data_IF_225349515158
#
_entry.id   IF_225349515158
#
_cell.length_a   1.000
_cell.length_b   1.000
_cell.length_c   1.000
_cell.angle_alpha   90.00
_cell.angle_beta   90.00
_cell.angle_gamma   90.00
#
_symmetry.space_group_name_H-M   'P 1'
#
loop_
_entity.id
_entity.type
_entity.pdbx_description
1 polymer ?
#
# COMPACT_ATOMS: atom_id res chain seq x y z
N UNK A 1 -2.50 30.39 10.56
CA UNK A 1 -4.25 29.52 10.59
C UNK A 1 -3.45 28.38 9.47
N UNK A 2 -4.01 26.89 9.97
CA UNK A 2 -3.73 26.21 9.26
C UNK A 2 -4.66 25.41 8.74
N UNK A 3 -5.48 24.92 7.54
CA UNK A 3 -6.50 24.25 7.45
C UNK A 3 -6.00 23.05 6.42
N UNK A 4 -6.23 22.04 6.74
CA UNK A 4 -6.11 20.69 5.74
C UNK A 4 -7.51 20.29 5.64
N UNK A 5 -7.97 19.99 4.12
CA UNK A 5 -8.56 19.46 3.26
C UNK A 5 -8.50 18.12 2.98
N UNK A 6 -9.13 16.78 3.86
CA UNK A 6 -9.14 15.67 3.70
C UNK A 6 -10.44 15.18 2.45
N UNK A 7 -9.79 14.16 1.40
CA UNK A 7 -10.55 13.88 0.82
C UNK A 7 -10.37 12.63 0.73
N UNK A 8 -10.49 11.51 0.93
CA UNK A 8 -10.70 10.27 1.27
C UNK A 8 -11.64 9.45 -0.02
N UNK A 9 -11.63 8.96 -0.70
CA UNK A 9 -12.11 8.38 -1.60
C UNK A 9 -13.14 7.29 -0.78
N UNK A 10 -14.55 8.11 -1.68
CA UNK A 10 -15.41 6.79 -0.45
C UNK A 10 -15.93 7.41 1.27
N UNK A 11 -15.44 8.41 1.77
CA UNK A 11 -15.31 9.12 2.88
C UNK A 11 -15.59 10.17 2.97
N UNK A 12 -16.45 10.89 3.87
CA UNK A 12 -16.92 12.12 4.24
C UNK A 12 -15.93 13.46 4.26
N UNK A 13 -15.73 14.07 2.95
CA UNK A 13 -14.85 14.74 3.25
C UNK A 13 -15.07 15.66 4.83
N UNK A 14 -13.43 15.98 5.10
CA UNK A 14 -12.98 16.21 5.92
C UNK A 14 -12.39 17.83 6.03
N UNK A 15 -12.38 19.38 6.57
CA UNK A 15 -11.69 20.50 7.27
C UNK A 15 -11.02 20.33 8.32
N UNK A 16 -9.99 19.96 8.81
CA UNK A 16 -8.65 19.67 10.17
C UNK A 16 -8.58 21.19 10.07
N UNK A 17 -8.68 21.79 11.47
CA UNK A 17 -8.49 22.94 11.38
C UNK A 17 -7.35 22.74 12.97
N UNK A 18 -6.53 23.76 13.73
CA UNK A 18 -5.79 23.13 15.34
C UNK A 18 -6.73 22.67 16.48
N UNK A 19 -8.18 23.70 16.12
CA UNK A 19 -9.40 23.69 17.24
C UNK A 19 -10.21 21.97 16.68
N UNK A 20 -10.41 21.56 15.81
CA UNK A 20 -10.84 20.35 15.87
C UNK A 20 -10.92 19.85 14.29
N UNK A 21 -11.46 18.55 13.75
CA UNK A 21 -12.04 18.44 12.59
C UNK A 21 -13.75 18.30 11.79
N UNK A 22 -13.91 19.06 10.96
CA UNK A 22 -15.33 19.29 10.60
C UNK A 22 -15.83 18.51 9.31
N UNK A 23 -16.52 17.96 9.36
CA UNK A 23 -17.44 17.27 7.99
C UNK A 23 -17.60 18.31 6.95
N UNK A 24 -17.40 18.33 6.16
CA UNK A 24 -17.75 19.85 4.81
C UNK A 24 -19.02 19.12 4.64
N UNK A 25 -19.06 17.84 3.84
CA UNK A 25 -20.10 17.15 3.86
C UNK A 25 -20.74 16.09 3.65
N UNK A 26 -22.14 15.59 3.99
CA UNK A 26 -22.71 14.06 3.89
C UNK A 26 -22.31 13.12 3.29
N UNK A 27 -22.52 13.80 1.82
CA UNK A 27 -22.00 12.62 0.99
C UNK A 27 -20.47 12.14 0.52
N UNK A 28 -20.23 10.61 0.35
CA UNK A 28 -18.83 10.51 0.46
C UNK A 28 -18.13 10.80 -0.76
N UNK A 29 -16.85 11.85 -1.08
CA UNK A 29 -16.00 11.91 -1.62
C UNK A 29 -15.84 10.64 -2.76
N UNK A 30 -16.67 10.85 -4.20
CA UNK A 30 -16.29 10.15 -5.44
C UNK A 30 -14.83 10.26 -6.29
N UNK A 31 -14.80 9.78 -7.23
CA UNK A 31 -13.65 9.57 -8.06
C UNK A 31 -13.50 10.85 -8.99
N UNK A 32 -14.61 11.26 -9.21
CA UNK A 32 -14.95 12.53 -9.97
C UNK A 32 -14.83 13.61 -9.07
N UNK A 33 -15.10 13.93 -7.85
CA UNK A 33 -14.91 15.15 -7.07
C UNK A 33 -13.35 14.98 -6.82
N UNK A 34 -12.82 14.15 -6.75
CA UNK A 34 -10.73 14.09 -6.83
C UNK A 34 -10.15 14.08 -8.08
N UNK A 35 -10.86 13.88 -9.25
CA UNK A 35 -11.05 14.15 -10.60
C UNK A 35 -11.07 16.16 -10.26
N UNK A 36 -11.59 16.67 -10.16
CA UNK A 36 -12.41 17.49 -10.35
C UNK A 36 -11.11 18.65 -9.37
N UNK A 37 -10.86 18.00 -8.52
CA UNK A 37 -10.37 18.87 -7.02
C UNK A 37 -8.51 18.95 -7.76
N UNK A 38 -8.31 17.90 -8.29
CA UNK A 38 -6.77 17.71 -9.10
C UNK A 38 -7.22 18.47 -10.28
N UNK A 39 -7.70 19.13 -10.66
CA UNK A 39 -7.89 19.56 -12.40
C UNK A 39 -8.04 21.30 -11.75
N UNK A 40 -8.61 21.79 -10.68
CA UNK A 40 -8.23 23.35 -10.23
C UNK A 40 -6.77 23.50 -9.40
N UNK A 41 -5.89 22.47 -9.15
CA UNK A 41 -4.54 22.58 -8.41
C UNK A 41 -3.33 22.71 -8.99
N UNK A 42 -3.67 22.75 -9.83
CA UNK A 42 -2.19 22.65 -11.40
C UNK A 42 -1.45 21.18 -10.95
N UNK A 43 -0.21 21.11 -11.63
CA UNK A 43 0.54 20.02 -11.67
C UNK A 43 1.39 19.70 -10.45
N UNK A 44 1.24 18.54 -9.58
CA UNK A 44 1.94 18.14 -8.52
C UNK A 44 3.68 18.45 -8.75
N UNK A 45 4.29 18.58 -8.08
CA UNK A 45 5.77 18.92 -7.52
C UNK A 45 6.04 17.58 -7.68
N UNK A 46 7.55 16.74 -7.41
CA UNK A 46 7.97 15.74 -6.84
C UNK A 46 7.53 15.76 -5.50
N UNK A 47 7.57 16.34 -4.43
CA UNK A 47 6.71 16.09 -3.26
C UNK A 47 5.75 15.98 -2.78
N UNK A 48 4.75 15.77 -4.12
CA UNK A 48 3.50 15.96 -4.30
C UNK A 48 2.48 16.41 -3.86
N UNK A 49 3.61 17.83 -3.62
CA UNK A 49 2.51 18.81 -3.33
C UNK A 49 2.08 20.15 -4.94
N UNK A 50 1.07 20.75 -4.61
CA UNK A 50 0.89 21.65 -5.40
C UNK A 50 0.28 22.77 -5.09
N UNK A 51 0.15 23.86 -5.69
CA UNK A 51 -0.23 25.05 -5.82
C UNK A 51 -1.72 25.78 -6.67
N UNK A 52 -2.68 25.90 -5.69
CA UNK A 52 -3.95 26.64 -6.25
C UNK A 52 -3.44 27.83 -6.64
N UNK A 53 -3.18 27.92 -8.17
CA UNK A 53 -3.43 29.39 -8.92
C UNK A 53 -3.85 30.39 -7.85
N UNK A 54 -2.91 31.87 -8.03
CA UNK A 54 -3.57 32.75 -7.10
C UNK A 54 -3.41 32.48 -6.05
N UNK A 55 -3.57 31.42 -4.52
CA UNK A 55 -3.35 31.69 -3.71
C UNK A 55 -2.42 30.90 -3.02
N UNK A 56 -2.25 31.13 -1.36
CA UNK A 56 -1.27 30.81 -0.65
C UNK A 56 -1.37 29.12 -0.01
N UNK A 57 -2.47 28.89 -0.63
CA UNK A 57 -3.19 27.43 -0.45
C UNK A 57 -2.04 26.14 -1.11
N UNK A 58 -1.64 25.52 -0.24
CA UNK A 58 -0.71 24.53 -0.60
C UNK A 58 -1.80 23.09 -0.92
N UNK A 59 -1.65 22.09 -2.04
CA UNK A 59 -2.11 20.95 -1.90
C UNK A 59 -1.78 19.67 -1.64
N UNK A 60 -1.51 19.21 -0.56
CA UNK A 60 -0.64 17.71 -0.57
C UNK A 60 -1.65 17.07 -1.22
N UNK A 61 -1.10 15.78 -2.10
CA UNK A 61 -2.09 15.07 -2.72
C UNK A 61 -1.55 13.67 -2.28
N UNK A 62 -2.15 13.15 -2.01
CA UNK A 62 -1.36 11.16 -1.43
C UNK A 62 -2.20 10.34 -2.36
N UNK A 63 -1.66 10.98 -3.91
CA UNK A 63 -2.01 10.00 -4.89
C UNK A 63 -1.35 8.23 -5.02
N UNK A 64 -2.11 7.66 -4.14
CA UNK A 64 -1.60 6.31 -4.60
C UNK A 64 -2.18 5.87 -5.59
N UNK A 65 -1.33 5.73 -6.78
CA UNK A 65 -1.56 5.15 -8.23
C UNK A 65 -0.36 5.45 -9.12
N UNK A 66 0.13 4.52 -8.83
CA UNK A 66 1.76 4.56 -10.08
C UNK A 66 3.08 4.66 -9.20
N UNK A 67 2.93 4.43 -7.92
CA UNK A 67 3.98 3.84 -7.06
C UNK A 67 4.85 2.88 -7.18
N UNK A 68 4.01 1.80 -7.82
CA UNK A 68 4.98 0.44 -8.47
C UNK A 68 5.70 0.94 -9.72
N UNK A 69 5.02 1.68 -9.74
CA UNK A 69 5.91 2.16 -11.81
C UNK A 69 6.93 2.88 -11.35
N UNK A 70 7.65 3.29 -10.35
CA UNK A 70 9.24 3.60 -9.90
C UNK A 70 10.01 2.46 -9.72
N UNK A 71 9.28 1.66 -9.26
CA UNK A 71 9.94 0.26 -8.66
C UNK A 71 9.69 -0.75 -9.72
N UNK A 72 9.06 -0.62 -10.80
CA UNK A 72 8.79 -1.81 -11.77
C UNK A 72 10.28 -2.43 -12.37
N UNK A 73 11.22 -1.55 -12.69
CA UNK A 73 12.68 -2.20 -13.59
C UNK A 73 12.90 -3.22 -12.16
N UNK A 74 12.76 -2.69 -11.21
CA UNK A 74 13.58 -3.47 -9.79
C UNK A 74 12.78 -4.95 -9.58
N UNK A 75 11.22 -4.95 -9.73
CA UNK A 75 10.58 -6.07 -9.63
C UNK A 75 10.80 -6.73 -10.78
N UNK A 76 10.78 -6.80 -12.15
CA UNK A 76 11.32 -7.14 -13.40
C UNK A 76 13.00 -7.70 -13.28
N UNK A 77 13.87 -6.94 -12.24
CA UNK A 77 15.21 -7.81 -12.04
C UNK A 77 15.17 -9.04 -11.28
N UNK A 78 14.12 -9.34 -10.45
CA UNK A 78 13.89 -10.43 -9.36
C UNK A 78 14.56 -10.83 -8.16
N UNK A 79 15.63 -9.79 -7.87
CA UNK A 79 16.09 -9.90 -7.02
C UNK A 79 14.89 -9.58 -5.68
N UNK A 80 15.38 -10.13 -4.59
CA UNK A 80 14.85 -9.62 -3.62
C UNK A 80 15.39 -8.44 -2.63
N UNK A 81 13.44 -7.85 -2.45
CA UNK A 81 13.22 -6.13 -2.43
C UNK A 81 12.88 -5.80 -0.62
N UNK A 82 14.10 -5.08 -0.13
CA UNK A 82 13.41 -4.63 1.36
C UNK A 82 12.95 -3.14 1.45
N UNK A 83 11.75 -3.06 2.02
CA UNK A 83 10.96 -1.47 1.45
C UNK A 83 11.19 -1.28 3.42
N UNK A 84 11.91 0.13 2.99
CA UNK A 84 12.67 0.62 4.75
C UNK A 84 11.74 1.68 4.57
N UNK A 85 11.15 2.18 5.89
CA UNK A 85 10.65 3.72 6.24
C UNK A 85 10.24 4.21 7.38
N UNK A 86 10.09 5.39 7.86
CA UNK A 86 9.48 5.72 9.12
C UNK A 86 7.90 5.16 9.16
N UNK A 87 7.19 5.16 10.11
CA UNK A 87 5.86 4.73 10.31
C UNK A 87 5.16 6.07 9.83
N UNK A 88 3.97 5.46 9.14
CA UNK A 88 2.95 5.94 8.41
C UNK A 88 3.44 6.74 6.59
N UNK A 89 4.61 6.42 6.44
CA UNK A 89 5.10 6.81 4.82
C UNK A 89 4.25 6.03 3.69
N UNK A 90 3.62 4.97 4.12
CA UNK A 90 3.19 4.63 2.86
C UNK A 90 3.76 3.23 2.38
N UNK A 91 4.46 2.59 3.08
CA UNK A 91 5.17 1.14 2.82
C UNK A 91 4.13 0.61 2.55
N UNK A 92 2.92 -0.15 3.71
CA UNK A 92 1.51 -0.38 3.31
C UNK A 92 1.55 -0.57 2.33
N UNK A 93 0.83 0.84 1.79
CA UNK A 93 0.03 1.04 0.65
C UNK A 93 1.30 0.59 -0.90
N UNK A 94 1.77 0.94 -0.58
CA UNK A 94 3.45 0.33 -1.77
C UNK A 94 3.27 -0.83 -2.26
N UNK A 95 3.33 -1.84 -0.99
CA UNK A 95 3.20 -2.80 -0.95
C UNK A 95 1.62 -3.74 -1.75
N UNK A 96 0.72 -2.99 -1.15
CA UNK A 96 -0.35 -3.68 -1.72
C UNK A 96 -0.54 -3.37 -3.60
N UNK A 97 0.12 -2.36 -3.53
CA UNK A 97 -0.11 -2.00 -5.17
C UNK A 97 1.08 -2.80 -6.38
N UNK A 98 2.04 -3.31 -5.33
CA UNK A 98 2.71 -4.04 -5.62
C UNK A 98 2.40 -5.76 -5.82
N UNK A 99 2.03 -6.09 -4.77
CA UNK A 99 1.12 -7.11 -4.94
C UNK A 99 0.28 -7.60 -5.81
N UNK A 100 -1.07 -6.80 -6.29
CA UNK A 100 -1.70 -6.26 -7.18
C UNK A 100 -1.43 -6.58 -8.42
N UNK A 101 -0.19 -5.42 -8.93
CA UNK A 101 0.30 -5.53 -9.77
C UNK A 101 1.33 -6.76 -10.46
N UNK A 102 2.00 -7.27 -9.68
CA UNK A 102 2.29 -8.64 -9.66
C UNK A 102 1.19 -9.70 -9.90
N UNK A 103 0.15 -9.97 -9.31
CA UNK A 103 -0.63 -10.85 -9.48
C UNK A 103 -1.80 -10.57 -10.49
N UNK A 104 -1.93 -9.76 -10.50
CA UNK A 104 -3.06 -8.99 -11.76
C UNK A 104 -2.70 -9.23 -13.09
N UNK A 105 -1.46 -8.65 -13.13
CA UNK A 105 -0.76 -7.76 -14.50
C UNK A 105 0.05 -8.60 -14.47
N UNK A 106 1.33 -8.91 -14.12
CA UNK A 106 2.01 -9.99 -14.43
C UNK A 106 1.52 -11.39 -14.47
N UNK A 107 0.93 -11.51 -13.66
CA UNK A 107 -0.06 -12.95 -13.36
C UNK A 107 0.69 -13.83 -12.92
N UNK A 108 1.69 -12.99 -11.98
CA UNK A 108 2.38 -14.57 -10.60
C UNK A 108 1.50 -14.78 -9.89
N UNK A 109 2.20 -16.13 -9.37
CA UNK A 109 1.62 -16.68 -8.14
C UNK A 109 2.43 -15.88 -7.21
N UNK A 110 1.48 -15.09 -6.40
CA UNK A 110 2.18 -14.16 -4.81
C UNK A 110 1.42 -14.54 -4.04
N UNK A 111 1.96 -14.15 -2.88
CA UNK A 111 1.48 -15.29 -1.50
C UNK A 111 2.29 -13.95 -0.51
N UNK A 112 1.17 -13.78 0.31
CA UNK A 112 1.32 -12.61 1.31
C UNK A 112 1.01 -13.16 2.28
N UNK A 113 2.29 -13.48 3.40
CA UNK A 113 2.65 -13.63 4.56
C UNK A 113 2.57 -12.82 5.62
N UNK A 114 0.93 -12.84 6.26
CA UNK A 114 0.84 -11.26 6.73
C UNK A 114 1.00 -11.39 8.13
N UNK A 115 1.07 -10.71 9.21
CA UNK A 115 1.91 -11.24 10.24
C UNK A 115 0.92 -10.31 11.62
N UNK A 116 1.01 -9.02 10.79
CA UNK A 116 0.10 -7.91 11.81
C UNK A 116 -1.37 -7.87 10.86
N UNK A 117 -1.51 -8.64 9.91
CA UNK A 117 -3.28 -8.52 9.66
C UNK A 117 -2.78 -6.61 8.25
N UNK A 118 -1.34 -6.06 8.57
CA UNK A 118 -1.63 -4.71 8.01
C UNK A 118 -1.56 -4.80 6.42
N UNK A 119 -1.33 -5.74 5.87
CA UNK A 119 -1.27 -5.88 4.61
C UNK A 119 -2.55 -6.36 4.14
N UNK A 120 -3.15 -7.79 4.00
CA UNK A 120 -4.44 -7.89 3.93
C UNK A 120 -5.85 -7.38 4.90
N UNK A 121 -5.41 -6.75 5.75
CA UNK A 121 -6.80 -6.33 6.57
C UNK A 121 -6.96 -7.61 7.58
N UNK A 122 -7.96 -7.08 8.63
CA UNK A 122 -8.46 -7.89 9.74
C UNK A 122 -8.93 -9.33 9.49
N UNK A 123 -10.05 -8.90 8.97
CA UNK A 123 -11.03 -10.35 8.20
C UNK A 123 -10.42 -10.97 7.58
N UNK A 124 -11.71 -12.27 7.33
CA UNK A 124 -10.74 -13.25 6.52
C UNK A 124 -10.92 -14.02 5.21
N UNK A 125 -11.73 -12.55 4.79
CA UNK A 125 -11.70 -11.97 3.29
C UNK A 125 -10.44 -10.98 3.28
N UNK A 126 -9.21 -11.11 2.28
CA UNK A 126 -8.11 -10.34 1.93
C UNK A 126 -9.09 -8.97 1.26
N UNK A 127 -8.41 -7.86 1.82
CA UNK A 127 -8.55 -6.58 1.24
C UNK A 127 -8.12 -6.38 -0.34
N UNK A 128 -9.22 -6.00 -0.92
CA UNK A 128 -9.15 -5.81 -2.70
C UNK A 128 -7.96 -5.17 -2.97
N UNK A 129 -7.17 -4.94 -2.27
CA UNK A 129 -6.41 -3.24 -2.36
C UNK A 129 -4.57 -4.70 -2.84
N UNK A 130 -5.02 -6.01 -2.50
CA UNK A 130 -3.68 -6.89 -2.95
C UNK A 130 -4.26 -7.94 -4.55
N UNK A 131 -5.70 -7.62 -4.68
CA UNK A 131 -5.60 -8.21 -6.45
C UNK A 131 -5.86 -9.70 -5.85
N UNK A 132 -5.24 -10.55 -7.17
CA UNK A 132 -5.23 -12.18 -6.86
C UNK A 132 -4.58 -12.39 -5.77
N UNK A 133 -3.61 -11.89 -4.94
CA UNK A 133 -2.54 -12.05 -4.64
C UNK A 133 -3.66 -13.01 -3.08
N UNK A 134 -2.94 -14.37 -2.58
CA UNK A 134 -3.20 -15.18 -1.89
C UNK A 134 -3.02 -14.41 -0.30
N UNK A 135 -3.36 -14.43 0.62
CA UNK A 135 -2.75 -14.07 2.16
C UNK A 135 -3.16 -15.99 2.71
N UNK A 136 -1.91 -15.76 3.34
CA UNK A 136 -2.03 -16.34 4.61
C UNK A 136 -1.67 -15.79 6.01
N UNK A 137 -2.63 -15.93 6.46
CA UNK A 137 -2.60 -14.57 8.24
C UNK A 137 -1.57 -15.40 9.08
N UNK A 138 -0.81 -15.20 10.08
CA UNK A 138 0.24 -15.56 10.98
C UNK A 138 -0.80 -15.72 12.39
N UNK A 139 -1.32 -16.86 12.93
CA UNK A 139 -2.25 -16.49 14.11
C UNK A 139 -1.10 -16.67 15.25
N UNK A 140 0.37 -16.85 15.62
CA UNK A 140 1.02 -16.09 16.44
C UNK A 140 2.16 -16.12 15.78
N UNK A 141 3.03 -14.91 15.70
CA UNK A 141 4.24 -14.85 15.45
C UNK A 141 5.55 -15.60 15.25
N UNK A 142 5.29 -16.82 16.16
CA UNK A 142 6.06 -18.33 16.47
C UNK A 142 6.36 -18.95 15.28
N UNK A 143 4.75 -18.87 14.66
CA UNK A 143 4.54 -19.77 13.71
C UNK A 143 4.87 -19.09 11.70
N UNK A 144 5.31 -18.07 12.26
CA UNK A 144 5.61 -17.46 10.78
C UNK A 144 6.66 -18.50 9.92
N UNK A 145 7.74 -19.04 10.18
CA UNK A 145 8.80 -20.04 9.38
C UNK A 145 7.38 -20.68 9.02
N UNK A 146 7.28 -21.30 9.88
CA UNK A 146 6.28 -22.82 9.53
C UNK A 146 5.16 -22.43 8.12
N UNK A 147 4.43 -21.71 8.56
CA UNK A 147 3.84 -20.77 7.59
C UNK A 147 4.30 -20.49 6.28
N UNK A 148 5.74 -20.06 5.99
CA UNK A 148 6.57 -19.43 5.36
C UNK A 148 6.94 -21.45 4.31
N UNK A 149 7.11 -21.93 5.04
CA UNK A 149 7.00 -23.04 4.42
C UNK A 149 6.00 -23.71 3.56
N UNK A 150 4.91 -24.07 4.34
CA UNK A 150 3.68 -24.29 4.04
C UNK A 150 3.32 -23.37 2.77
N UNK A 151 3.56 -21.72 3.07
CA UNK A 151 3.12 -20.86 1.57
C UNK A 151 4.11 -21.63 0.15
N UNK A 152 5.29 -22.26 0.11
CA UNK A 152 5.78 -22.89 -0.24
C UNK A 152 4.96 -24.06 -1.31
N UNK A 153 5.14 -24.99 0.28
CA UNK A 153 4.50 -26.10 -0.29
C UNK A 153 3.38 -26.45 -0.77
N UNK A 154 2.40 -25.45 -0.70
CA UNK A 154 1.00 -25.44 -0.81
C UNK A 154 0.57 -24.66 -2.13
N UNK A 155 1.81 -23.44 -2.43
CA UNK A 155 1.11 -22.47 -3.26
C UNK A 155 2.26 -22.34 -4.78
N UNK A 156 3.52 -23.21 -4.13
CA UNK A 156 4.47 -22.62 -5.58
C UNK A 156 4.43 -21.23 -5.65
N UNK A 157 4.97 -19.77 -4.93
CA UNK A 157 4.65 -18.46 -5.29
C UNK A 157 6.07 -18.81 -6.23
N UNK A 158 5.71 -17.55 -6.99
CA UNK A 158 6.74 -16.97 -7.77
C UNK A 158 7.37 -15.69 -7.24
N UNK A 159 6.38 -15.20 -6.42
CA UNK A 159 6.65 -14.20 -5.27
C UNK A 159 6.19 -14.23 -4.08
N UNK A 160 6.76 -14.24 -2.70
CA UNK A 160 6.39 -14.11 -1.29
C UNK A 160 6.61 -12.51 -0.78
N UNK A 161 6.00 -12.17 -0.74
CA UNK A 161 5.69 -10.83 0.21
C UNK A 161 5.32 -10.78 1.89
N UNK A 162 6.35 -10.59 2.68
CA UNK A 162 6.53 -10.71 4.39
C UNK A 162 6.73 -9.22 5.28
N UNK A 163 5.37 -9.32 6.00
CA UNK A 163 5.59 -8.09 7.06
C UNK A 163 5.99 -8.17 7.69
N UNK A 164 6.65 -7.16 8.51
CA UNK A 164 7.26 -7.40 9.89
C UNK A 164 7.42 -7.68 11.03
N UNK A 165 7.48 -8.58 11.94
CA UNK A 165 8.49 -8.83 12.89
C UNK A 165 8.94 -10.22 12.85
N UNK A 166 10.30 -10.88 12.64
CA UNK A 166 11.01 -12.27 12.90
C UNK A 166 12.11 -12.76 12.02
N UNK A 167 11.93 -12.33 10.83
CA UNK A 167 12.81 -12.80 9.59
C UNK A 167 13.77 -13.24 10.33
N UNK A 168 14.57 -14.43 10.52
CA UNK A 168 15.86 -15.10 10.59
C UNK A 168 15.21 -15.81 9.41
N UNK A 169 15.81 -15.33 8.54
CA UNK A 169 15.59 -15.95 7.01
C UNK A 169 17.02 -16.89 7.20
N UNK A 170 16.43 -18.44 7.69
CA UNK A 170 17.55 -19.30 8.27
C UNK A 170 17.39 -20.60 6.86
N UNK A 171 16.74 -20.14 6.51
CA UNK A 171 16.52 -21.41 5.41
C UNK A 171 16.27 -20.12 4.15
N UNK A 172 16.82 -21.01 2.87
CA UNK A 172 16.46 -20.30 1.48
C UNK A 172 15.08 -20.74 1.17
N UNK A 173 14.36 -20.05 0.88
CA UNK A 173 12.75 -20.20 0.46
C UNK A 173 13.07 -20.23 -1.34
N UNK A 174 12.43 -21.06 -2.31
CA UNK A 174 12.45 -21.71 -3.20
C UNK A 174 11.56 -20.04 -4.05
N UNK A 175 11.52 -19.47 -4.18
CA UNK A 175 10.73 -18.10 -4.53
C UNK A 175 11.85 -17.15 -5.48
N UNK A 176 11.40 -17.04 -6.68
CA UNK A 176 12.32 -16.26 -7.50
C UNK A 176 12.32 -14.46 -6.71
N UNK A 177 11.41 -14.22 -5.77
CA UNK A 177 11.70 -13.01 -5.44
C UNK A 177 10.91 -12.48 -4.49
N UNK A 178 11.60 -12.30 -3.30
CA UNK A 178 10.82 -11.79 -2.27
C UNK A 178 10.99 -10.44 -1.25
N UNK A 179 9.65 -9.73 -0.64
CA UNK A 179 9.52 -8.52 -0.34
C UNK A 179 9.20 -8.71 1.12
N UNK A 180 10.44 -7.77 1.43
CA UNK A 180 10.33 -7.62 3.33
C UNK A 180 9.79 -6.47 3.42
N UNK A 181 9.37 -6.14 4.70
CA UNK A 181 8.64 -4.97 5.18
C UNK A 181 9.74 -4.15 6.11
N UNK A 182 10.06 -3.28 6.51
CA UNK A 182 10.27 -2.80 7.73
C UNK A 182 10.50 -1.09 8.22
#
# INVERSE_FOLDING_TARGET
MSLILVMDLGRKPLARFPSGDWVISEMPVTQQDLKLAVSKVGDFSDDNRSKINRSLHRISAILVSGSAEIIRDLIEGGGSILVIGSPGVGKTTLIREIARMLADEHRKRVVIVDTSNEIGGDGDVPHSGIGRARRMQIPNVNLQHDVMIEAVENHMPETIIIDERGVQLVTPIPSETMFLIS
#
